data_IF_166440805546
#
_entry.id   IF_166440805546
#
_cell.length_a   1.000
_cell.length_b   1.000
_cell.length_c   1.000
_cell.angle_alpha   90.00
_cell.angle_beta   90.00
_cell.angle_gamma   90.00
#
_symmetry.space_group_name_H-M   'P 1'
#
loop_
_entity.id
_entity.type
_entity.pdbx_description
1 polymer ?
#
# COMPACT_ATOMS: atom_id res chain seq x y z
N UNK A 1 29.96 -25.39 -21.53
CA UNK A 1 28.61 -24.64 -22.75
C UNK A 1 27.48 -25.71 -22.40
N UNK A 2 26.96 -26.38 -22.20
CA UNK A 2 25.67 -27.21 -22.11
C UNK A 2 25.09 -27.01 -20.80
N UNK A 3 26.01 -26.78 -20.12
CA UNK A 3 26.02 -26.35 -18.78
C UNK A 3 25.33 -25.11 -18.43
N UNK A 4 25.76 -24.93 -18.59
CA UNK A 4 26.11 -23.08 -18.57
C UNK A 4 25.39 -22.34 -19.08
N UNK A 5 24.94 -22.87 -20.65
CA UNK A 5 23.56 -22.48 -21.16
C UNK A 5 22.26 -22.81 -20.29
N UNK A 6 22.34 -24.30 -19.78
CA UNK A 6 21.00 -24.49 -19.03
C UNK A 6 21.21 -23.83 -17.58
N UNK A 7 22.04 -23.23 -17.00
CA UNK A 7 22.00 -22.81 -15.71
C UNK A 7 21.77 -20.99 -16.11
N UNK A 8 21.96 -20.36 -17.53
CA UNK A 8 21.83 -19.51 -17.60
C UNK A 8 20.22 -19.49 -17.59
N UNK A 9 19.68 -20.34 -18.88
CA UNK A 9 18.17 -20.28 -18.81
C UNK A 9 17.21 -20.35 -17.54
N UNK A 10 17.84 -21.41 -16.97
CA UNK A 10 17.25 -21.60 -15.77
C UNK A 10 16.97 -20.26 -15.03
N UNK A 11 18.25 -19.50 -14.40
CA UNK A 11 18.76 -18.03 -13.81
C UNK A 11 17.59 -16.79 -14.51
N UNK A 12 17.39 -17.05 -15.84
CA UNK A 12 16.40 -16.22 -16.74
C UNK A 12 14.96 -16.08 -16.75
N UNK A 13 14.59 -17.67 -16.32
CA UNK A 13 13.05 -18.18 -16.16
C UNK A 13 12.64 -17.92 -14.42
N UNK A 14 13.91 -17.60 -13.67
CA UNK A 14 13.65 -17.31 -11.78
C UNK A 14 13.58 -15.67 -12.31
N UNK A 15 14.16 -15.16 -12.68
CA UNK A 15 13.60 -13.99 -13.28
C UNK A 15 12.72 -12.89 -13.24
N UNK A 16 12.35 -14.09 -13.98
CA UNK A 16 10.37 -13.77 -14.91
C UNK A 16 9.28 -13.05 -13.95
N UNK A 17 9.47 -13.43 -12.33
CA UNK A 17 8.14 -12.75 -12.05
C UNK A 17 8.79 -11.69 -11.09
N UNK A 18 9.77 -10.71 -11.39
CA UNK A 18 10.21 -9.49 -11.20
C UNK A 18 9.44 -8.86 -12.11
N UNK A 19 9.49 -9.41 -13.29
CA UNK A 19 8.19 -8.53 -14.15
C UNK A 19 6.53 -8.26 -13.83
N UNK A 20 6.12 -8.88 -12.47
CA UNK A 20 5.08 -9.80 -12.04
C UNK A 20 4.36 -8.50 -11.54
N UNK A 21 5.12 -7.21 -11.31
CA UNK A 21 4.57 -6.16 -10.60
C UNK A 21 3.39 -5.22 -11.68
N UNK A 22 2.80 -4.93 -10.36
CA UNK A 22 0.97 -4.22 -10.92
C UNK A 22 1.24 -2.92 -10.11
N UNK A 23 0.66 -1.91 -10.91
CA UNK A 23 1.00 -1.83 -12.18
C UNK A 23 2.39 -1.93 -12.88
N UNK A 24 2.60 -2.13 -13.97
CA UNK A 24 4.05 -2.44 -14.29
C UNK A 24 4.87 -0.66 -14.19
N UNK A 25 5.79 -0.19 -13.93
CA UNK A 25 6.30 0.95 -13.47
C UNK A 25 6.10 1.82 -12.68
N UNK A 26 5.15 1.44 -11.68
CA UNK A 26 4.80 2.29 -10.77
C UNK A 26 5.33 2.21 -9.44
N UNK A 27 5.64 3.18 -8.75
CA UNK A 27 6.77 3.29 -7.54
C UNK A 27 5.58 3.86 -6.37
N UNK A 28 5.37 2.98 -5.06
CA UNK A 28 5.35 3.42 -4.04
C UNK A 28 6.51 3.48 -2.89
N UNK A 29 6.42 4.86 -2.02
CA UNK A 29 7.36 4.93 -1.26
C UNK A 29 6.74 5.04 0.27
N UNK A 30 7.98 4.60 0.84
CA UNK A 30 8.05 4.44 2.18
C UNK A 30 8.57 5.77 2.80
N UNK A 31 8.52 6.25 4.05
CA UNK A 31 9.15 7.34 4.42
C UNK A 31 10.11 6.49 5.56
N UNK A 32 11.63 6.66 5.62
CA UNK A 32 12.55 6.33 6.78
C UNK A 32 11.89 7.41 8.16
N UNK A 33 11.51 6.74 9.15
CA UNK A 33 11.88 7.18 10.70
C UNK A 33 13.11 7.44 10.91
N UNK A 34 14.06 8.39 11.51
CA UNK A 34 14.90 8.20 12.74
C UNK A 34 14.40 7.76 13.81
N UNK A 35 15.26 7.21 14.71
CA UNK A 35 14.53 6.68 16.09
C UNK A 35 13.98 7.81 17.01
N UNK A 36 13.79 8.80 17.09
CA UNK A 36 14.11 10.22 17.38
C UNK A 36 12.90 10.57 17.02
N UNK A 37 12.29 10.11 16.29
CA UNK A 37 10.90 10.48 15.61
C UNK A 37 9.71 9.14 14.85
N UNK A 38 9.83 8.19 15.71
CA UNK A 38 9.28 6.74 15.29
C UNK A 38 7.82 7.32 16.19
N UNK A 39 6.88 7.11 14.71
CA UNK A 39 5.30 7.45 14.97
C UNK A 39 4.95 7.09 16.01
N UNK A 40 4.20 7.43 17.42
CA UNK A 40 3.40 6.79 18.40
C UNK A 40 1.95 5.81 17.86
N UNK A 41 1.54 4.63 18.08
CA UNK A 41 0.59 4.12 17.71
C UNK A 41 -0.36 4.32 18.68
N UNK A 42 -0.96 5.33 18.21
CA UNK A 42 -1.94 5.91 19.24
C UNK A 42 -3.62 6.25 18.43
N UNK A 43 -3.27 6.40 16.61
CA UNK A 43 -4.35 6.81 15.94
C UNK A 43 -4.71 8.31 15.41
N UNK A 44 -3.17 8.81 16.25
CA UNK A 44 -3.24 10.67 15.92
C UNK A 44 -2.30 10.70 14.93
N UNK A 45 -2.87 11.52 14.05
CA UNK A 45 -1.42 11.52 12.57
C UNK A 45 -1.07 12.49 12.98
N UNK A 46 -0.58 13.10 13.93
CA UNK A 46 0.19 14.19 14.04
C UNK A 46 1.58 14.27 13.57
N UNK A 47 2.30 13.52 14.32
CA UNK A 47 3.53 12.54 13.69
C UNK A 47 4.01 12.55 12.32
N UNK A 48 2.78 12.26 11.59
CA UNK A 48 3.06 12.23 10.35
C UNK A 48 3.07 13.83 9.31
N UNK A 49 2.97 14.90 9.97
CA UNK A 49 2.76 15.73 9.19
C UNK A 49 4.14 16.76 8.83
N UNK A 50 5.15 16.46 9.29
CA UNK A 50 6.06 16.50 8.40
C UNK A 50 6.82 15.78 7.19
N UNK A 51 5.95 14.33 6.98
CA UNK A 51 5.82 13.72 5.50
C UNK A 51 5.36 14.58 4.43
N UNK A 52 6.00 14.66 3.59
CA UNK A 52 5.60 15.09 2.51
C UNK A 52 4.30 14.24 1.91
N UNK A 53 3.18 14.96 1.32
CA UNK A 53 2.07 14.07 0.63
C UNK A 53 3.21 13.48 -0.92
N UNK A 54 4.10 14.16 -1.83
CA UNK A 54 4.60 13.83 -3.15
C UNK A 54 6.37 13.44 -2.46
N UNK A 55 6.17 11.84 -2.51
CA UNK A 55 5.85 10.81 -3.00
C UNK A 55 4.66 9.75 -2.37
N UNK A 56 4.79 10.19 -1.12
CA UNK A 56 4.26 9.31 0.02
C UNK A 56 2.94 8.89 0.52
N UNK A 57 2.28 9.90 -0.44
CA UNK A 57 0.76 9.13 -0.10
C UNK A 57 -0.03 8.62 -0.93
N UNK A 58 -0.17 7.72 -0.54
CA UNK A 58 -0.86 6.33 -1.24
C UNK A 58 -2.45 6.51 -1.05
N UNK A 59 -3.23 7.35 -2.12
CA UNK A 59 -4.53 7.72 -2.04
C UNK A 59 -5.62 7.05 -3.02
N UNK A 60 -7.28 7.57 -2.98
CA UNK A 60 -8.16 6.43 -3.41
C UNK A 60 -7.54 6.40 -4.92
N UNK A 61 -6.30 7.07 -6.08
CA UNK A 61 -6.36 6.65 -7.12
C UNK A 61 -5.46 5.52 -7.26
N UNK A 62 -4.98 4.97 -6.17
CA UNK A 62 -4.28 3.89 -5.91
C UNK A 62 -5.19 2.64 -5.51
N UNK A 63 -6.48 2.57 -5.01
CA UNK A 63 -7.70 1.65 -4.63
C UNK A 63 -8.23 1.63 -5.92
N UNK A 64 -8.39 0.27 -6.00
CA UNK A 64 -10.10 -0.31 -6.47
C UNK A 64 -10.77 -0.81 -5.52
N UNK A 65 -12.40 -0.74 -5.94
CA UNK A 65 -13.28 -1.25 -5.22
C UNK A 65 -13.85 -2.94 -5.79
N UNK A 66 -13.18 -4.05 -4.82
CA UNK A 66 -13.95 -5.33 -5.68
C UNK A 66 -15.65 -5.45 -5.39
N UNK A 67 -15.97 -5.03 -4.41
CA UNK A 67 -17.45 -5.24 -3.76
C UNK A 67 -18.56 -4.01 -4.88
N UNK A 68 -17.99 -2.84 -5.51
CA UNK A 68 -18.57 -2.26 -6.51
C UNK A 68 -18.46 -2.11 -7.68
N UNK A 69 -17.00 -2.90 -7.80
CA UNK A 69 -16.16 -3.38 -9.22
C UNK A 69 -15.85 -1.92 -9.80
N UNK A 70 -15.47 -1.16 -9.06
CA UNK A 70 -14.44 -0.04 -9.26
C UNK A 70 -13.03 0.12 -9.31
N UNK A 71 -12.37 0.43 -10.55
CA UNK A 71 -10.97 0.53 -11.14
C UNK A 71 -10.25 1.45 -10.16
N UNK A 72 -8.91 1.77 -10.10
CA UNK A 72 -8.04 2.71 -9.55
C UNK A 72 -8.83 3.82 -10.11
N UNK A 73 -8.90 4.86 -8.84
CA UNK A 73 -9.42 6.20 -8.96
C UNK A 73 -10.74 6.25 -9.81
N UNK A 74 -11.39 5.44 -9.93
CA UNK A 74 -13.07 5.48 -10.23
C UNK A 74 -14.14 5.46 -8.42
N UNK A 75 -13.41 5.42 -7.24
CA UNK A 75 -13.94 5.44 -6.15
C UNK A 75 -14.33 6.59 -6.44
N UNK A 76 -15.54 6.76 -5.14
CA UNK A 76 -16.46 8.23 -4.83
C UNK A 76 -15.64 8.84 -3.57
N UNK A 77 -15.19 9.88 -4.06
CA UNK A 77 -14.41 10.04 -2.61
C UNK A 77 -15.08 10.69 -1.80
N UNK A 78 -16.60 11.28 -2.09
CA UNK A 78 -17.46 11.84 -1.28
C UNK A 78 -18.23 10.27 -0.49
N UNK A 79 -17.62 9.38 -0.59
CA UNK A 79 -18.41 8.27 -0.42
C UNK A 79 -17.76 7.11 0.35
N UNK A 80 -16.15 7.26 -0.37
CA UNK A 80 -15.11 6.52 0.57
C UNK A 80 -13.72 7.45 0.23
N UNK A 81 -13.23 8.06 1.14
CA UNK A 81 -11.72 8.62 0.98
C UNK A 81 -11.06 8.05 1.80
N UNK A 82 -10.00 7.34 1.11
CA UNK A 82 -8.60 7.15 1.76
C UNK A 82 -7.29 7.77 1.61
N UNK A 83 -6.65 8.27 2.65
CA UNK A 83 -5.42 8.53 2.44
C UNK A 83 -3.99 7.41 3.51
N UNK A 84 -3.26 7.17 2.88
CA UNK A 84 -1.99 6.24 3.55
C UNK A 84 -0.90 6.67 3.10
N UNK A 85 -0.26 6.83 4.42
CA UNK A 85 1.39 6.48 4.53
C UNK A 85 1.99 5.30 4.91
N UNK A 86 3.32 5.08 4.10
CA UNK A 86 4.06 4.01 5.11
C UNK A 86 5.64 5.02 5.30
N UNK A 87 5.42 4.26 6.65
CA UNK A 87 6.64 4.32 7.38
C UNK A 87 7.80 3.65 7.56
N UNK A 88 8.77 3.27 7.78
CA UNK A 88 9.93 1.94 8.14
C UNK A 88 11.05 2.33 9.37
N UNK A 89 11.80 2.14 9.93
CA UNK A 89 13.00 2.30 10.95
C UNK A 89 13.82 0.84 10.82
N UNK A 90 15.03 1.71 10.12
CA UNK A 90 16.10 0.42 10.74
C UNK A 90 16.15 -0.11 12.09
N UNK A 91 16.46 0.75 13.11
CA UNK A 91 16.72 0.05 14.02
C UNK A 91 15.39 -1.21 15.00
N UNK A 92 13.87 -0.60 14.30
CA UNK A 92 13.18 -1.17 15.11
C UNK A 92 12.63 -3.31 14.14
N UNK A 93 13.40 -2.64 12.90
CA UNK A 93 12.36 -3.64 11.96
C UNK A 93 11.36 -3.46 11.83
N UNK A 94 10.65 -2.27 11.30
CA UNK A 94 9.13 -2.15 11.59
C UNK A 94 8.21 -1.65 10.67
N UNK A 95 7.16 -1.55 9.85
CA UNK A 95 6.89 -0.76 9.02
C UNK A 95 5.76 -0.38 9.37
N UNK A 96 5.54 1.09 9.72
CA UNK A 96 4.46 2.03 10.27
C UNK A 96 3.36 2.48 9.23
N UNK A 97 2.32 2.23 9.37
CA UNK A 97 1.00 2.55 8.71
C UNK A 97 0.38 4.04 9.31
N UNK A 98 0.10 4.84 8.80
CA UNK A 98 -1.14 5.43 8.94
C UNK A 98 -2.13 5.46 7.99
N UNK A 99 -3.31 5.32 8.08
CA UNK A 99 -4.47 5.75 7.34
C UNK A 99 -5.14 6.68 7.73
N UNK A 100 -5.90 7.77 7.03
CA UNK A 100 -7.25 8.21 7.39
C UNK A 100 -8.00 7.79 6.17
N UNK A 101 -9.29 7.37 6.86
CA UNK A 101 -10.32 6.82 6.18
C UNK A 101 -11.82 7.52 6.54
N UNK A 102 -12.09 8.41 5.62
CA UNK A 102 -13.53 8.73 5.60
C UNK A 102 -14.34 7.82 4.99
N UNK A 103 -15.47 7.68 5.39
CA UNK A 103 -16.91 6.55 4.94
C UNK A 103 -18.09 7.16 5.27
N UNK A 104 -19.03 7.50 5.06
CA UNK A 104 -19.91 8.55 5.00
C UNK A 104 -20.72 6.98 5.27
N UNK A 105 -20.83 5.67 5.29
CA UNK A 105 -21.54 4.27 5.27
C UNK A 105 -21.29 4.32 6.57
N UNK A 106 -22.34 3.21 7.16
CA UNK A 106 -22.23 2.35 8.44
C UNK A 106 -22.42 0.87 8.32
N UNK A 107 -21.70 0.22 7.49
CA UNK A 107 -22.01 -0.76 6.93
C UNK A 107 -22.20 -1.73 8.32
N UNK A 108 -23.78 -2.11 8.56
CA UNK A 108 -23.96 -2.56 9.64
C UNK A 108 -23.89 -4.07 8.96
N UNK A 109 -22.69 -5.17 9.72
CA UNK A 109 -22.15 -6.12 9.85
C UNK A 109 -23.39 -7.09 9.99
N UNK A 110 -24.51 -6.85 9.42
CA UNK A 110 -25.59 -8.06 9.84
C UNK A 110 -25.75 -9.28 8.34
N UNK A 111 -24.45 -9.90 7.99
CA UNK A 111 -25.45 -11.11 7.33
C UNK A 111 -25.99 -11.66 7.89
N UNK A 112 -27.48 -11.62 7.33
CA UNK A 112 -28.44 -12.19 7.39
C UNK A 112 -28.15 -13.77 6.99
N UNK A 113 -28.19 -14.46 7.92
CA UNK A 113 -27.86 -15.96 7.97
C UNK A 113 -28.58 -16.90 6.69
N UNK A 114 -27.75 -17.54 5.75
CA UNK A 114 -28.16 -17.73 4.43
C UNK A 114 -29.04 -18.66 5.18
N UNK A 115 -29.54 -18.88 4.04
CA UNK A 115 -31.54 -19.64 4.34
C UNK A 115 -31.34 -21.05 3.52
#
# INVERSE_FOLDING_TARGET
MRKTLVSALLAAVVALPALAHFPPGELLFAVQFPDENIPVIDGNHADWAAVPQIPYEVGNDKYSDSVYSKARGEIDVSDLSVRQIVGWNDNTDLLYFMAEVFDNGRPRDAEAPKA
#
